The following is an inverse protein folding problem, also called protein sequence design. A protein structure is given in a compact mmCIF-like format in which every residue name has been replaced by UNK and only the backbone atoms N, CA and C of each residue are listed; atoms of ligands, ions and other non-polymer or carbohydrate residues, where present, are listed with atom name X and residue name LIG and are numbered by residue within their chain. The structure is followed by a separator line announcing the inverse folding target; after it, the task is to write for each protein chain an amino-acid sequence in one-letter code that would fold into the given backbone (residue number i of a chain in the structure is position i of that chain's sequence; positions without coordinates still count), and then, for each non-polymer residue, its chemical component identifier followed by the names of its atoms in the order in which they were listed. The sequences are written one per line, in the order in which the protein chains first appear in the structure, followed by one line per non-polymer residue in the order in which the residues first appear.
data_IF_993384442426
#
_entry.id   IF_993384442426
#
_cell.length_a   1.000
_cell.length_b   1.000
_cell.length_c   1.000
_cell.angle_alpha   90.00
_cell.angle_beta   90.00
_cell.angle_gamma   90.00
#
_symmetry.space_group_name_H-M   'P 1'
#
loop_
_entity.id
_entity.type
_entity.pdbx_description
1 polymer ?
#
# COMPACT_ATOMS: atom_id res chain seq x y z
N UNK A 1 -5.21 -37.79 19.65
CA UNK A 1 -6.25 -36.93 19.38
C UNK A 1 -5.12 -35.73 18.95
N UNK A 2 -5.53 -36.23 17.46
CA UNK A 2 -3.86 -34.53 16.59
C UNK A 2 -4.81 -33.20 17.34
N UNK A 3 -3.78 -32.46 17.72
CA UNK A 3 -3.92 -31.08 17.92
C UNK A 3 -4.09 -30.22 17.25
N UNK A 4 -5.22 -29.55 16.86
CA UNK A 4 -6.22 -28.68 15.88
C UNK A 4 -5.25 -27.66 15.96
N UNK A 5 -4.72 -27.66 15.16
CA UNK A 5 -3.81 -26.25 14.62
C UNK A 5 -4.11 -25.37 13.63
N UNK A 6 -5.13 -23.99 14.28
CA UNK A 6 -5.59 -23.02 14.04
C UNK A 6 -4.92 -21.87 13.88
N UNK A 7 -5.30 -21.19 13.20
CA UNK A 7 -4.37 -19.40 12.86
C UNK A 7 -4.92 -18.81 14.40
N UNK A 8 -5.73 -18.67 15.28
CA UNK A 8 -5.87 -18.03 16.70
C UNK A 8 -5.22 -18.33 17.51
N UNK A 9 -4.60 -19.95 17.29
CA UNK A 9 -3.53 -20.50 18.36
C UNK A 9 -2.03 -20.55 18.07
N UNK A 10 -2.04 -19.92 16.56
CA UNK A 10 -0.71 -19.63 16.59
C UNK A 10 -0.65 -17.84 16.24
N UNK A 11 -1.76 -17.17 17.27
CA UNK A 11 -1.24 -16.05 17.11
C UNK A 11 -1.36 -14.91 16.22
N UNK A 12 -2.64 -15.19 14.97
CA UNK A 12 -3.32 -14.38 13.99
C UNK A 12 -4.65 -14.31 14.06
N UNK A 13 -5.32 -13.54 14.06
CA UNK A 13 -6.87 -12.99 14.65
C UNK A 13 -7.22 -13.05 12.68
N UNK A 14 -7.40 -14.26 12.09
CA UNK A 14 -8.56 -13.89 10.73
C UNK A 14 -9.52 -12.64 10.61
N UNK A 15 -10.41 -12.79 11.98
CA UNK A 15 -12.18 -11.92 12.29
C UNK A 15 -11.03 -9.94 12.15
N UNK A 16 -10.12 -10.06 12.92
CA UNK A 16 -9.62 -8.51 12.39
C UNK A 16 -9.34 -8.13 11.56
N UNK A 17 -8.12 -9.58 10.32
CA UNK A 17 -7.98 -9.04 8.58
C UNK A 17 -9.35 -8.73 8.04
N UNK A 18 -10.02 -9.15 8.25
CA UNK A 18 -11.61 -9.29 7.43
C UNK A 18 -12.04 -7.52 7.99
N UNK A 19 -11.63 -7.05 9.30
CA UNK A 19 -12.44 -5.35 9.81
C UNK A 19 -11.43 -5.07 8.82
N UNK A 20 -9.89 -5.31 9.03
CA UNK A 20 -9.16 -4.14 8.47
C UNK A 20 -9.36 -4.15 6.81
N UNK A 21 -9.19 -5.26 6.12
CA UNK A 21 -9.78 -5.16 5.03
C UNK A 21 -11.30 -4.25 4.23
N UNK A 22 -12.22 -4.51 5.13
CA UNK A 22 -13.32 -3.47 4.78
C UNK A 22 -13.21 -2.36 5.38
N UNK A 23 -12.31 -1.46 6.45
CA UNK A 23 -11.57 -0.61 6.33
C UNK A 23 -10.83 -0.01 4.91
N UNK A 24 -9.90 -0.92 4.32
CA UNK A 24 -9.27 -0.34 3.30
C UNK A 24 -10.08 -0.11 2.08
N UNK A 25 -11.10 -0.99 2.01
CA UNK A 25 -12.18 -1.04 0.57
C UNK A 25 -12.70 0.53 0.56
N UNK A 26 -13.21 1.18 1.64
CA UNK A 26 -13.46 2.22 1.93
C UNK A 26 -12.98 3.37 1.57
N UNK A 27 -11.36 3.24 1.91
CA UNK A 27 -10.18 4.41 1.95
C UNK A 27 -9.87 4.13 0.22
N UNK A 28 -9.61 3.07 -0.28
CA UNK A 28 -9.34 2.86 -1.81
C UNK A 28 -10.23 2.96 -3.02
N UNK A 29 -11.38 3.44 -2.11
CA UNK A 29 -12.63 3.61 -3.30
C UNK A 29 -12.41 4.55 -3.69
N UNK A 30 -11.86 6.22 -3.03
CA UNK A 30 -11.92 7.46 -3.11
C UNK A 30 -10.81 7.46 -3.76
N UNK A 31 -9.96 6.54 -4.33
CA UNK A 31 -8.61 6.87 -5.19
C UNK A 31 -8.93 6.06 -6.61
N UNK A 32 -9.48 5.93 -6.91
CA UNK A 32 -10.68 5.12 -7.69
C UNK A 32 -10.03 6.13 -9.25
N UNK A 33 -9.70 5.91 -10.44
CA UNK A 33 -9.29 6.60 -11.77
C UNK A 33 -9.33 6.00 -12.92
N UNK A 34 -9.93 6.67 -14.00
CA UNK A 34 -9.65 6.03 -15.34
C UNK A 34 -8.87 4.95 -15.51
N UNK A 35 -9.17 3.55 -15.63
CA UNK A 35 -8.13 2.33 -15.72
C UNK A 35 -8.45 1.27 -14.79
N UNK A 36 -8.95 1.75 -13.59
CA UNK A 36 -8.95 0.86 -12.57
C UNK A 36 -9.82 -0.58 -12.85
N UNK A 37 -9.32 -1.57 -12.91
CA UNK A 37 -10.56 -2.94 -13.33
C UNK A 37 -10.64 -3.21 -11.76
N UNK A 38 -10.24 -3.27 -11.06
CA UNK A 38 -10.63 -4.18 -9.66
C UNK A 38 -10.40 -3.57 -8.66
N UNK A 39 -11.02 -3.53 -7.53
CA UNK A 39 -11.02 -2.80 -5.76
C UNK A 39 -10.54 -4.08 -5.28
N UNK A 40 -10.22 -3.48 -3.98
CA UNK A 40 -9.51 -4.37 -2.49
C UNK A 40 -10.36 -5.26 -2.48
N UNK A 41 -9.93 -6.44 -1.89
CA UNK A 41 -10.79 -7.65 -1.45
C UNK A 41 -10.49 -9.20 -2.50
N UNK A 42 -9.47 -8.60 -3.72
CA UNK A 42 -9.43 -9.75 -4.95
C UNK A 42 -7.95 -10.03 -4.36
N UNK A 43 -7.49 -11.11 -4.83
CA UNK A 43 -6.39 -11.90 -4.54
C UNK A 43 -5.48 -10.72 -5.74
N UNK A 44 -5.54 -10.42 -6.50
CA UNK A 44 -4.82 -9.53 -7.80
C UNK A 44 -5.38 -8.08 -8.11
N UNK A 45 -4.79 -7.34 -8.29
CA UNK A 45 -4.94 -5.65 -8.93
C UNK A 45 -4.89 -5.27 -10.41
N UNK A 46 -6.01 -5.60 -10.59
CA UNK A 46 -5.97 -4.99 -12.23
C UNK A 46 -5.62 -3.46 -13.03
N UNK A 47 -4.88 -3.12 -13.92
CA UNK A 47 -5.32 -1.82 -14.13
C UNK A 47 -5.13 -1.77 -15.86
N UNK A 48 -6.07 -1.63 -16.53
CA UNK A 48 -5.58 -0.94 -17.83
C UNK A 48 -4.75 -0.28 -18.39
N UNK A 49 -3.97 -0.65 -19.36
CA UNK A 49 -2.80 0.39 -19.76
C UNK A 49 -3.71 1.60 -20.85
N UNK A 50 -3.09 2.62 -20.81
CA UNK A 50 -3.42 4.00 -21.18
C UNK A 50 -3.52 3.66 -22.88
N UNK A 51 -4.55 3.80 -23.15
CA UNK A 51 -4.59 3.40 -24.99
C UNK A 51 -3.79 4.23 -25.57
N UNK A 52 -3.54 5.94 -25.44
CA UNK A 52 -2.95 6.95 -25.75
C UNK A 52 -1.64 6.76 -25.61
N UNK A 53 -0.74 5.39 -25.03
CA UNK A 53 0.50 5.75 -25.03
C UNK A 53 1.39 4.60 -26.76
N UNK A 54 1.85 4.78 -27.35
CA UNK A 54 2.31 4.41 -28.61
C UNK A 54 3.36 3.15 -27.94
N UNK A 55 4.46 3.37 -27.07
CA UNK A 55 5.27 2.89 -26.80
C UNK A 55 6.07 2.97 -25.09
N UNK A 56 4.89 2.28 -24.28
CA UNK A 56 4.95 2.39 -23.14
C UNK A 56 6.40 1.77 -22.56
N UNK A 57 6.47 2.53 -21.71
CA UNK A 57 7.88 2.27 -20.48
C UNK A 57 6.85 2.41 -19.06
N UNK A 58 7.42 0.97 -18.05
CA UNK A 58 6.45 1.20 -17.10
C UNK A 58 7.99 2.00 -16.49
N UNK A 59 7.19 1.80 -15.06
CA UNK A 59 8.64 2.83 -14.36
C UNK A 59 8.05 2.70 -12.84
N UNK A 60 8.87 1.61 -12.34
CA UNK A 60 8.25 1.63 -10.58
C UNK A 60 9.37 2.04 -9.59
N UNK A 61 9.31 2.44 -8.31
CA UNK A 61 9.99 2.74 -7.08
C UNK A 61 8.80 1.50 -5.46
N UNK A 62 10.21 1.44 -5.25
CA UNK A 62 9.52 1.07 -3.72
C UNK A 62 10.69 1.44 -2.75
N UNK A 63 9.50 1.78 -1.81
CA UNK A 63 10.13 2.36 -0.34
C UNK A 63 9.82 2.10 0.62
N UNK A 64 10.51 1.94 1.97
CA UNK A 64 9.94 1.65 3.65
C UNK A 64 9.57 2.96 4.71
N UNK A 65 8.60 2.91 5.30
CA UNK A 65 8.66 4.21 6.02
C UNK A 65 9.59 4.32 7.10
N UNK A 66 10.34 3.34 7.57
CA UNK A 66 11.68 3.33 8.48
C UNK A 66 11.27 3.62 9.84
N UNK A 67 11.80 4.29 10.17
CA UNK A 67 11.73 4.65 11.55
C UNK A 67 10.70 5.51 11.92
N UNK A 68 10.52 6.79 11.11
CA UNK A 68 9.34 7.55 11.66
C UNK A 68 8.03 6.77 11.75
N UNK A 69 7.83 5.66 11.69
CA UNK A 69 6.58 4.58 12.48
C UNK A 69 7.30 4.50 13.70
N UNK A 70 7.93 4.64 14.41
CA UNK A 70 8.41 4.91 15.67
C UNK A 70 7.95 5.69 16.84
N UNK A 71 7.77 7.18 16.03
CA UNK A 71 7.34 8.19 16.34
C UNK A 71 5.82 8.23 16.08
N UNK A 72 5.25 8.10 15.03
CA UNK A 72 3.81 7.74 14.69
C UNK A 72 3.46 7.04 15.65
N UNK A 73 3.92 6.06 16.00
CA UNK A 73 2.98 4.76 17.35
C UNK A 73 3.23 5.71 18.71
N UNK A 74 4.46 6.27 19.48
CA UNK A 74 4.65 7.49 20.22
C UNK A 74 3.42 8.28 19.76
N UNK A 75 3.27 8.98 19.08
CA UNK A 75 2.25 10.19 19.45
C UNK A 75 0.56 9.81 19.00
N UNK A 76 0.89 7.90 18.70
CA UNK A 76 -0.79 7.71 18.30
C UNK A 76 -1.23 8.61 17.21
N UNK A 77 -0.34 8.93 16.35
CA UNK A 77 -1.02 9.12 14.99
C UNK A 77 -0.59 8.68 13.63
N UNK A 78 -1.52 7.44 13.11
CA UNK A 78 -1.09 6.72 12.34
C UNK A 78 -1.54 7.02 10.52
N UNK A 79 -2.23 8.49 10.65
CA UNK A 79 -2.80 8.89 8.99
C UNK A 79 -1.71 9.00 8.21
N UNK A 80 -0.68 10.04 9.20
CA UNK A 80 0.29 10.74 8.24
C UNK A 80 1.25 10.05 7.50
N UNK A 81 2.11 9.09 8.28
CA UNK A 81 3.22 8.01 7.78
C UNK A 81 2.57 6.95 6.47
N UNK A 82 0.92 7.25 6.81
CA UNK A 82 0.75 6.24 4.95
C UNK A 82 1.03 7.47 3.65
N UNK A 83 0.62 9.08 4.14
CA UNK A 83 1.09 9.37 3.00
C UNK A 83 2.44 9.62 2.56
N UNK A 84 2.87 9.73 3.52
CA UNK A 84 4.77 9.71 3.76
C UNK A 84 5.39 8.55 2.70
N UNK A 85 4.38 6.98 3.12
CA UNK A 85 4.87 6.00 2.17
C UNK A 85 4.19 6.24 0.78
N UNK A 86 3.64 6.74 0.40
CA UNK A 86 2.95 6.73 -1.17
C UNK A 86 3.84 7.70 -1.12
N UNK A 87 4.69 9.03 -0.93
CA UNK A 87 5.18 10.04 -1.19
C UNK A 87 6.83 9.67 -1.81
N UNK A 88 7.37 8.67 -0.65
CA UNK A 88 8.83 8.75 -1.15
C UNK A 88 8.90 7.69 -2.61
N UNK A 89 7.69 6.64 -2.74
CA UNK A 89 8.01 5.40 -3.69
C UNK A 89 7.35 6.51 -5.02
N UNK A 90 6.51 7.52 -4.95
CA UNK A 90 5.89 8.08 -6.17
C UNK A 90 6.99 9.35 -6.40
N UNK A 91 7.85 9.79 -5.40
CA UNK A 91 8.54 11.01 -6.02
C UNK A 91 9.55 10.55 -6.89
N UNK A 92 10.20 9.02 -6.41
CA UNK A 92 11.54 8.33 -7.60
C UNK A 92 10.87 8.13 -8.82
N UNK A 93 9.63 7.34 -9.08
CA UNK A 93 8.92 7.48 -10.28
C UNK A 93 8.83 8.87 -11.22
N UNK A 94 8.24 9.91 -10.14
CA UNK A 94 8.53 11.09 -11.04
C UNK A 94 9.85 11.66 -11.42
N UNK A 95 10.83 11.02 -10.66
CA UNK A 95 12.17 11.99 -11.13
C UNK A 95 12.70 11.15 -12.83
N UNK A 96 11.31 10.16 -13.21
CA UNK A 96 11.38 9.86 -14.78
C UNK A 96 10.98 10.43 -15.20
N UNK A 97 10.57 11.32 -15.41
CA UNK A 97 9.00 12.08 -15.60
C UNK A 97 7.55 11.93 -16.48
N UNK A 98 6.79 10.46 -15.41
CA UNK A 98 6.62 9.38 -15.57
C UNK A 98 5.51 9.68 -14.60
N UNK A 99 4.02 9.90 -14.88
CA UNK A 99 2.92 9.77 -14.00
C UNK A 99 2.88 8.21 -13.14
N UNK A 100 2.64 8.52 -11.63
CA UNK A 100 2.14 6.95 -11.28
C UNK A 100 0.35 6.75 -11.97
N UNK A 101 0.69 5.29 -11.81
CA UNK A 101 -0.68 4.86 -12.38
C UNK A 101 -1.60 3.82 -10.49
N UNK A 102 -1.12 3.26 -10.24
CA UNK A 102 -1.21 2.83 -8.85
C UNK A 102 -0.19 2.43 -7.77
N UNK A 103 -0.77 2.09 -7.00
CA UNK A 103 -0.26 2.07 -5.78
C UNK A 103 -0.75 0.81 -5.25
N UNK A 104 0.63 -0.17 -4.44
CA UNK A 104 0.21 -1.18 -3.56
C UNK A 104 1.20 -1.07 -2.23
N UNK A 105 0.82 -1.44 -1.17
CA UNK A 105 1.06 -1.08 -0.01
C UNK A 105 1.33 -2.93 0.64
N UNK A 106 2.51 -3.04 1.42
CA UNK A 106 2.89 -3.89 2.09
C UNK A 106 2.69 -3.18 3.96
N UNK A 107 1.77 -4.05 4.53
CA UNK A 107 1.77 -3.51 6.15
C UNK A 107 2.03 -5.10 6.96
N UNK A 108 3.22 -5.06 7.62
CA UNK A 108 3.27 -5.86 9.11
C UNK A 108 3.32 -5.89 9.83
N UNK A 109 3.28 -6.47 11.31
CA UNK A 109 2.90 -6.18 12.37
C UNK A 109 2.75 -7.96 13.19
N UNK A 110 3.45 -7.29 14.57
CA UNK A 110 3.29 -8.54 15.51
C UNK A 110 1.83 -9.09 15.76
N UNK A 111 1.13 -7.86 15.70
CA UNK A 111 -0.10 -8.41 16.40
C UNK A 111 -1.43 -7.28 15.73
N UNK A 112 -2.21 -7.64 15.01
CA UNK A 112 -3.21 -6.41 13.83
C UNK A 112 -4.03 -6.24 14.85
N UNK A 113 -3.70 -4.40 14.78
CA UNK A 113 -5.21 -3.73 15.20
C UNK A 113 -5.78 -3.06 13.57
N UNK A 114 -6.71 -3.65 13.43
CA UNK A 114 -7.77 -3.27 12.29
C UNK A 114 -8.02 -1.62 12.58
N UNK A 115 -8.13 -1.42 13.45
CA UNK A 115 -8.13 0.65 13.13
C UNK A 115 -7.26 1.11 12.93
N UNK A 116 -5.63 1.23 13.58
CA UNK A 116 -4.94 1.50 13.77
C UNK A 116 -4.20 1.11 11.94
N UNK A 117 -4.02 0.05 11.35
CA UNK A 117 -4.12 -0.98 9.98
C UNK A 117 -4.77 -0.08 9.31
N UNK A 118 -6.27 0.25 9.19
CA UNK A 118 -7.23 1.30 8.78
C UNK A 118 -6.78 2.62 8.35
N UNK A 119 -6.46 3.02 9.69
CA UNK A 119 -5.86 4.73 9.93
C UNK A 119 -4.42 4.84 8.93
N UNK A 120 -3.78 4.00 9.07
CA UNK A 120 -2.29 3.58 8.18
C UNK A 120 -3.02 3.67 6.58
N UNK A 121 -3.63 2.43 6.09
CA UNK A 121 -4.12 2.81 4.43
C UNK A 121 -5.21 3.88 4.37
N UNK A 122 -6.06 4.87 5.46
CA UNK A 122 -6.47 5.91 5.10
C UNK A 122 -5.65 7.55 4.56
N UNK A 123 -4.36 6.86 5.28
CA UNK A 123 -3.13 7.78 4.82
C UNK A 123 -2.60 7.54 3.56
N UNK A 124 -2.92 6.44 3.18
CA UNK A 124 -1.83 5.66 2.11
C UNK A 124 -3.40 5.89 0.84
N UNK A 125 -4.28 6.33 0.87
CA UNK A 125 -5.30 6.62 0.05
C UNK A 125 -5.23 7.80 -0.22
N UNK A 126 -5.20 8.93 0.85
CA UNK A 126 -4.97 10.47 0.92
C UNK A 126 -3.66 10.76 -0.03
N UNK A 127 -2.64 9.84 0.26
CA UNK A 127 -1.35 10.20 -0.48
C UNK A 127 -1.42 9.95 -1.87
N UNK A 128 -2.14 8.89 -2.36
CA UNK A 128 -2.22 8.28 -3.61
C UNK A 128 -3.56 9.16 -4.28
N UNK A 129 -4.39 9.53 -3.58
CA UNK A 129 -5.03 11.03 -4.42
C UNK A 129 -4.42 11.71 -4.28
N UNK A 130 -3.58 12.70 -4.00
CA UNK A 130 -2.05 13.68 -4.01
C UNK A 130 -1.47 13.23 -5.21
N UNK A 131 -1.02 12.03 -5.28
CA UNK A 131 -0.41 11.72 -6.17
C UNK A 131 -1.13 11.56 -7.49
N UNK A 132 -2.52 11.38 -7.84
CA UNK A 132 -3.43 11.05 -9.07
C UNK A 132 -3.55 9.78 -9.45
N UNK A 133 -3.12 8.46 -8.57
CA UNK A 133 -3.28 7.16 -8.72
C UNK A 133 -3.78 6.30 -7.72
N UNK A 134 -4.28 5.06 -8.24
CA UNK A 134 -5.02 4.30 -7.58
C UNK A 134 -4.25 3.63 -6.85
N UNK A 135 -5.18 3.35 -5.58
CA UNK A 135 -4.35 2.67 -4.14
C UNK A 135 -5.00 1.05 -4.88
N UNK A 136 -4.51 -0.15 -5.43
CA UNK A 136 -5.00 -0.34 -5.89
C UNK A 136 -4.99 -2.52 -5.61
N UNK A 137 -4.02 -2.25 -4.34
CA UNK A 137 -4.37 -3.14 -3.35
C UNK A 137 -2.80 -3.38 -2.50
N UNK A 138 -2.56 -4.41 -1.96
CA UNK A 138 -1.82 -4.30 -0.77
C UNK A 138 -1.97 -5.68 -0.01
N UNK A 139 -0.90 -5.68 0.71
CA UNK A 139 -0.98 -7.06 1.73
C UNK A 139 -1.18 -6.66 2.76
N UNK A 140 -1.10 -7.46 4.16
CA UNK A 140 -0.87 -7.35 5.66
C UNK A 140 -0.61 -8.48 6.13
N UNK A 141 0.62 -8.52 6.55
CA UNK A 141 0.96 -9.84 7.14
C UNK A 141 0.65 -9.72 8.68
N UNK A 142 0.63 -10.55 9.30
CA UNK A 142 0.65 -10.70 10.97
C UNK A 142 1.11 -11.61 11.25
N UNK A 143 2.85 -11.74 12.16
CA UNK A 143 3.85 -12.08 12.08
C UNK A 143 3.93 -11.88 13.51
N UNK A 144 2.96 -12.98 14.46
CA UNK A 144 3.69 -12.87 16.14
C UNK A 144 5.18 -13.99 15.83
N UNK A 145 5.77 -13.00 16.62
CA UNK A 145 7.19 -13.79 17.23
C UNK A 145 8.12 -13.12 15.93
N UNK A 146 8.37 -12.41 15.39
CA UNK A 146 8.89 -11.73 14.28
C UNK A 146 8.70 -10.28 14.44
N UNK A 147 7.45 -10.02 14.46
CA UNK A 147 7.77 -8.77 15.07
C UNK A 147 7.25 -8.20 16.64
N UNK A 148 7.28 -7.44 17.48
CA UNK A 148 6.82 -7.36 18.70
C UNK A 148 5.37 -6.75 18.86
N UNK A 149 4.50 -7.01 19.31
CA UNK A 149 3.72 -6.95 19.88
C UNK A 149 3.24 -4.73 19.72
N UNK A 150 2.35 -4.49 18.67
CA UNK A 150 2.24 -3.42 18.67
C UNK A 150 3.33 -2.64 17.64
N UNK A 151 4.27 -3.01 17.58
CA UNK A 151 5.24 -2.91 16.11
C UNK A 151 4.88 -3.28 14.72
N UNK A 152 4.43 -2.26 14.18
CA UNK A 152 4.00 -2.50 12.64
C UNK A 152 5.26 -1.80 11.89
N UNK A 153 6.03 -2.92 10.81
CA UNK A 153 6.46 -2.38 9.51
C UNK A 153 5.38 -1.61 8.31
N UNK A 154 5.76 -0.44 7.87
CA UNK A 154 4.84 -0.39 6.48
C UNK A 154 6.12 0.01 5.31
N UNK A 155 5.68 -0.57 3.93
CA UNK A 155 6.26 -0.24 2.68
C UNK A 155 5.27 0.14 1.60
N UNK A 156 5.69 0.79 0.66
CA UNK A 156 4.84 1.11 -0.62
C UNK A 156 5.60 0.58 -2.06
N UNK A 157 4.75 0.55 -2.84
CA UNK A 157 5.36 -0.04 -4.38
C UNK A 157 4.59 0.74 -5.35
N UNK A 158 5.35 1.75 -5.86
CA UNK A 158 4.72 2.15 -7.33
C UNK A 158 4.85 2.02 -8.56
N UNK A 159 3.48 2.05 -9.04
CA UNK A 159 3.69 1.79 -10.89
C UNK A 159 3.11 2.90 -11.60
N UNK A 160 4.38 3.23 -12.44
CA UNK A 160 3.50 4.53 -13.63
C UNK A 160 4.10 3.88 -14.72
N UNK A 161 3.64 4.47 -15.83
CA UNK A 161 3.89 4.45 -17.07
C UNK A 161 4.03 5.61 -17.88
N UNK A 162 4.89 6.10 -19.27
CA UNK A 162 4.36 6.90 -19.95
C UNK A 162 5.49 6.37 -21.37
N UNK A 163 5.51 7.48 -22.02
CA UNK A 163 5.56 7.61 -23.69
C UNK A 163 7.12 7.56 -23.35
N UNK A 164 7.98 6.15 -23.88
CA UNK A 164 9.41 5.86 -24.31
C UNK A 164 10.35 7.11 -24.42
N UNK A 165 9.36 8.11 -25.67
CA UNK A 165 10.25 9.39 -25.92
C UNK A 165 10.37 10.41 -24.68
N UNK A 166 9.20 10.24 -23.73
CA UNK A 166 9.14 11.41 -22.77
C UNK A 166 9.54 10.82 -21.44
N UNK A 167 10.29 9.28 -21.15
CA UNK A 167 10.81 9.55 -20.15
C UNK A 167 12.14 9.48 -19.76
N UNK A 168 12.33 10.19 -18.86
CA UNK A 168 13.88 10.58 -18.84
C UNK A 168 15.00 9.40 -18.41
N UNK A 169 16.20 9.08 -19.17
CA UNK A 169 16.94 7.99 -18.87
C UNK A 169 18.13 9.11 -18.69
N UNK A 170 18.47 8.78 -17.32
CA UNK A 170 19.80 8.88 -16.64
C UNK A 170 21.23 8.55 -17.63
N UNK A 171 21.89 9.64 -18.14
CA UNK A 171 23.08 9.15 -18.55
C UNK A 171 23.94 8.32 -17.85
#
# INVERSE_FOLDING_TARGET
MAKTIDYKKSGVDVGEGYKAVDEYKKSAAKTAIPGLLTGIGSFNGMFAVPKHIKEPVMVSGTDGVGTKLDIAFKMKKYDTVGIDCVAMSVNDILCSGVPTLFFLDYIACGSLDAKIAGKIVEGIAAGCKDAGCALLGGETAEMPGFYDKGKYDVAGFGVGIGEKKRAYKRQ
#
